data_IF_277064959726
#
_entry.id   IF_277064959726
#
_cell.length_a   1.000
_cell.length_b   1.000
_cell.length_c   1.000
_cell.angle_alpha   90.00
_cell.angle_beta   90.00
_cell.angle_gamma   90.00
#
_symmetry.space_group_name_H-M   'P 1'
#
loop_
_entity.id
_entity.type
_entity.pdbx_description
1 polymer ?
#
# COMPACT_ATOMS: atom_id res chain seq x y z
N UNK A 1 -24.89 2.75 -0.19
CA UNK A 1 -25.29 2.47 -1.24
C UNK A 1 -25.15 2.08 -2.12
N UNK A 2 -24.21 0.98 -2.23
CA UNK A 2 -23.10 0.30 -2.98
C UNK A 2 -23.39 0.64 -4.48
N UNK A 3 -22.05 0.88 -5.19
CA UNK A 3 -21.93 1.02 -6.90
C UNK A 3 -21.58 0.10 -7.77
N UNK A 4 -21.17 -0.74 -7.00
CA UNK A 4 -20.35 -2.04 -7.67
C UNK A 4 -21.35 -2.81 -8.04
N UNK A 5 -22.26 -2.98 -8.98
CA UNK A 5 -22.95 -3.64 -9.59
C UNK A 5 -23.52 -3.40 -11.23
N UNK A 6 -22.52 -3.27 -12.05
CA UNK A 6 -22.88 -3.80 -13.30
C UNK A 6 -22.01 -3.86 -14.32
N UNK A 7 -21.31 -4.85 -15.07
CA UNK A 7 -21.50 -5.33 -16.67
C UNK A 7 -20.63 -6.06 -16.90
N UNK A 8 -21.37 -7.53 -17.09
CA UNK A 8 -20.47 -8.29 -17.69
C UNK A 8 -21.12 -8.88 -18.83
N UNK A 9 -21.43 -9.17 -19.95
CA UNK A 9 -21.64 -10.72 -20.86
C UNK A 9 -20.91 -9.91 -22.05
N UNK A 10 -20.55 -10.73 -23.37
CA UNK A 10 -20.53 -11.86 -23.52
C UNK A 10 -19.69 -11.27 -25.39
N UNK A 11 -18.75 -12.44 -25.35
CA UNK A 11 -18.15 -13.19 -26.89
C UNK A 11 -16.72 -13.36 -26.53
N UNK A 12 -15.64 -14.41 -27.11
CA UNK A 12 -16.36 -15.92 -27.60
C UNK A 12 -14.99 -16.17 -28.10
N UNK A 13 -15.13 -17.63 -27.79
CA UNK A 13 -13.95 -18.72 -27.81
C UNK A 13 -13.45 -18.32 -28.75
N UNK A 14 -11.93 -18.11 -29.27
CA UNK A 14 -10.60 -19.14 -30.11
C UNK A 14 -9.98 -19.77 -29.43
N UNK A 15 -9.84 -20.87 -30.29
CA UNK A 15 -8.89 -22.01 -29.41
C UNK A 15 -7.61 -21.53 -29.75
N UNK A 16 -6.81 -20.92 -28.48
CA UNK A 16 -5.53 -20.71 -28.82
C UNK A 16 -5.03 -21.60 -27.97
N UNK A 17 -4.17 -22.76 -28.55
CA UNK A 17 -3.19 -23.27 -27.37
C UNK A 17 -2.56 -22.08 -26.20
N UNK A 18 -3.02 -22.68 -25.00
CA UNK A 18 -2.86 -21.63 -23.43
C UNK A 18 -1.76 -21.90 -23.59
N UNK A 19 -0.75 -20.91 -23.44
CA UNK A 19 0.44 -21.28 -23.24
C UNK A 19 0.66 -21.63 -21.24
N UNK A 20 1.45 -22.59 -21.24
CA UNK A 20 1.95 -22.86 -20.06
C UNK A 20 2.20 -21.78 -18.54
N UNK A 21 1.67 -22.26 -17.94
CA UNK A 21 1.39 -20.65 -17.19
C UNK A 21 3.10 -21.06 -16.33
N UNK A 22 4.06 -19.73 -16.64
CA UNK A 22 5.06 -19.41 -15.28
C UNK A 22 4.68 -18.77 -14.31
N UNK A 23 4.68 -18.77 -13.17
CA UNK A 23 4.23 -17.99 -12.02
C UNK A 23 5.88 -18.35 -11.23
N UNK A 24 6.40 -16.96 -11.52
CA UNK A 24 7.64 -16.81 -11.31
C UNK A 24 7.80 -17.05 -9.51
N UNK A 25 6.59 -16.76 -8.84
CA UNK A 25 6.42 -17.20 -7.34
C UNK A 25 6.14 -18.74 -7.19
N UNK A 26 6.16 -19.06 -8.56
CA UNK A 26 5.53 -20.82 -7.78
C UNK A 26 6.57 -22.02 -7.68
N UNK A 27 7.83 -21.43 -7.96
CA UNK A 27 8.99 -22.46 -8.02
C UNK A 27 9.16 -22.30 -6.19
N UNK A 28 9.04 -21.23 -5.67
CA UNK A 28 8.83 -21.01 -3.91
C UNK A 28 7.78 -21.28 -3.02
N UNK A 29 6.78 -21.75 -3.53
CA UNK A 29 5.29 -21.98 -3.11
C UNK A 29 4.99 -23.14 -4.15
N UNK A 30 5.50 -24.04 -4.00
CA UNK A 30 4.61 -25.08 -5.25
C UNK A 30 3.68 -25.97 -4.19
N UNK A 31 2.74 -25.88 -5.06
CA UNK A 31 1.19 -26.10 -4.64
C UNK A 31 0.35 -24.97 -3.88
N UNK A 32 0.81 -23.56 -4.10
CA UNK A 32 -0.23 -22.30 -3.93
C UNK A 32 -1.61 -22.19 -5.09
N UNK A 33 -0.79 -22.60 -6.31
CA UNK A 33 -1.99 -23.08 -7.50
C UNK A 33 -2.08 -24.68 -7.58
N UNK A 34 -3.01 -25.29 -7.91
CA UNK A 34 -3.51 -27.02 -7.47
C UNK A 34 -3.10 -26.78 -8.90
N UNK A 35 -2.08 -28.25 -9.64
CA UNK A 35 -2.06 -28.30 -10.72
C UNK A 35 -2.93 -29.46 -11.37
N UNK A 36 -4.13 -28.90 -10.61
CA UNK A 36 -5.20 -30.52 -10.85
C UNK A 36 -6.29 -30.43 -11.84
N UNK A 37 -6.42 -29.03 -12.47
CA UNK A 37 -8.01 -29.14 -12.97
C UNK A 37 -7.40 -28.85 -14.38
N UNK A 38 -7.55 -29.16 -15.29
CA UNK A 38 -8.16 -29.35 -16.66
C UNK A 38 -8.94 -28.11 -17.42
N UNK A 39 -9.61 -27.34 -16.15
CA UNK A 39 -9.95 -25.95 -16.12
C UNK A 39 -9.67 -24.94 -15.50
N UNK A 40 -8.38 -23.84 -16.39
CA UNK A 40 -7.85 -22.69 -15.87
C UNK A 40 -8.21 -22.08 -15.06
N UNK A 41 -9.90 -21.75 -15.82
CA UNK A 41 -10.99 -20.78 -14.72
C UNK A 41 -11.29 -21.15 -13.02
N UNK A 42 -10.93 -22.11 -12.66
CA UNK A 42 -11.21 -22.69 -11.73
C UNK A 42 -9.95 -22.83 -10.42
N UNK A 43 -9.03 -22.95 -11.10
CA UNK A 43 -8.04 -23.00 -9.74
C UNK A 43 -7.95 -21.83 -9.02
N UNK A 44 -8.87 -22.03 -7.83
CA UNK A 44 -8.58 -21.43 -6.42
C UNK A 44 -7.06 -21.21 -5.57
N UNK A 45 -6.59 -20.13 -5.48
CA UNK A 45 -5.42 -20.71 -4.51
C UNK A 45 -5.61 -21.29 -3.29
N UNK A 46 -4.27 -21.32 -3.23
CA UNK A 46 -4.46 -22.28 -1.45
C UNK A 46 -3.81 -21.03 -0.36
N UNK A 47 -4.08 -20.17 0.32
CA UNK A 47 -3.84 -19.35 0.76
C UNK A 47 -3.35 -19.73 2.47
N UNK A 48 -4.01 -21.07 2.72
CA UNK A 48 -3.32 -22.27 3.87
C UNK A 48 -2.25 -22.03 3.90
N UNK A 49 -1.23 -22.07 2.42
CA UNK A 49 -0.27 -22.53 2.54
C UNK A 49 0.69 -21.38 2.51
N UNK A 50 0.73 -20.02 3.08
CA UNK A 50 1.61 -18.36 3.19
C UNK A 50 2.07 -18.45 4.18
N UNK A 51 1.47 -19.05 5.61
CA UNK A 51 1.93 -19.16 6.92
C UNK A 51 3.22 -20.06 6.91
N UNK A 52 3.46 -20.85 5.84
CA UNK A 52 4.20 -21.77 5.81
C UNK A 52 5.61 -21.85 4.99
N UNK A 53 5.26 -20.06 4.30
CA UNK A 53 6.01 -19.43 3.33
C UNK A 53 7.42 -18.99 3.63
N UNK A 54 8.58 -18.96 3.46
CA UNK A 54 9.81 -17.89 3.65
C UNK A 54 9.26 -16.71 3.32
N UNK A 55 10.15 -15.81 4.24
CA UNK A 55 9.47 -14.41 4.09
C UNK A 55 9.98 -13.93 2.35
N UNK A 56 11.14 -13.90 2.00
CA UNK A 56 11.51 -14.39 0.41
C UNK A 56 10.53 -14.55 -0.31
N UNK A 57 9.90 -15.83 -0.39
CA UNK A 57 9.03 -16.18 -0.55
C UNK A 57 7.43 -14.89 -1.01
N UNK A 58 7.71 -14.77 0.28
CA UNK A 58 6.02 -13.66 -0.02
C UNK A 58 6.06 -12.31 -0.59
N UNK A 59 7.48 -11.62 0.01
CA UNK A 59 8.14 -11.17 -0.99
C UNK A 59 7.76 -10.82 -2.41
N UNK A 60 9.05 -11.82 -2.95
CA UNK A 60 8.84 -11.89 -4.37
C UNK A 60 6.72 -12.21 -5.30
N UNK A 61 6.36 -12.85 -4.11
CA UNK A 61 4.79 -12.80 -4.30
C UNK A 61 3.85 -11.39 -4.66
N UNK A 62 4.65 -10.51 -3.88
CA UNK A 62 4.14 -9.45 -3.73
C UNK A 62 4.45 -8.60 -5.13
N UNK A 63 5.53 -8.74 -5.27
CA UNK A 63 6.00 -7.91 -6.06
C UNK A 63 5.81 -8.55 -7.42
N UNK A 64 5.70 -9.83 -7.81
CA UNK A 64 4.90 -10.59 -9.21
C UNK A 64 3.73 -9.89 -9.01
N UNK A 65 2.79 -9.70 -8.02
CA UNK A 65 1.41 -9.31 -8.11
C UNK A 65 1.87 -7.47 -8.39
N UNK A 66 2.29 -6.86 -8.14
CA UNK A 66 2.65 -5.43 -8.26
C UNK A 66 3.04 -4.66 -9.95
N UNK A 67 4.02 -5.93 -10.17
CA UNK A 67 4.40 -5.81 -11.52
C UNK A 67 3.48 -6.50 -12.60
N UNK A 68 2.59 -6.94 -12.55
CA UNK A 68 1.68 -7.28 -13.16
C UNK A 68 1.09 -5.95 -13.77
N UNK A 69 0.94 -5.07 -13.13
CA UNK A 69 0.57 -3.70 -13.40
C UNK A 69 0.94 -2.95 -14.06
N UNK A 70 2.48 -2.68 -14.04
CA UNK A 70 3.41 -2.34 -14.28
C UNK A 70 3.43 -1.34 -16.21
N UNK A 71 3.71 -0.18 -16.24
CA UNK A 71 3.61 0.07 -17.70
C UNK A 71 4.50 -0.83 -18.35
N UNK A 72 4.84 -1.40 -19.31
CA UNK A 72 5.99 -2.22 -19.98
C UNK A 72 5.83 -3.47 -19.72
N UNK A 73 4.77 -4.61 -19.80
CA UNK A 73 4.82 -5.64 -19.90
C UNK A 73 3.75 -6.10 -21.01
N UNK A 74 4.67 -6.12 -22.39
CA UNK A 74 3.76 -6.46 -23.53
C UNK A 74 3.23 -7.46 -23.65
N UNK A 75 2.17 -6.96 -24.10
CA UNK A 75 0.63 -8.34 -24.22
C UNK A 75 1.38 -9.27 -25.29
N UNK A 76 2.17 -9.45 -25.67
CA UNK A 76 3.23 -10.75 -26.75
C UNK A 76 3.55 -11.41 -25.57
N UNK A 77 4.23 -11.61 -24.18
CA UNK A 77 4.10 -11.71 -23.34
C UNK A 77 3.56 -12.12 -22.37
N UNK A 78 1.95 -12.40 -22.36
CA UNK A 78 1.17 -13.29 -21.61
C UNK A 78 1.02 -14.66 -21.53
N UNK A 79 2.30 -15.10 -21.43
CA UNK A 79 3.27 -16.90 -20.82
C UNK A 79 2.43 -16.16 -19.58
N UNK A 80 3.70 -15.51 -18.86
CA UNK A 80 3.51 -14.94 -17.55
C UNK A 80 1.58 -14.91 -17.15
N UNK A 81 1.10 -15.83 -16.71
CA UNK A 81 0.13 -15.39 -16.18
C UNK A 81 0.86 -15.46 -14.73
N UNK A 82 1.28 -14.08 -14.09
CA UNK A 82 1.33 -13.42 -13.15
C UNK A 82 0.32 -13.56 -12.16
N UNK A 83 0.51 -13.90 -10.34
CA UNK A 83 -0.77 -13.79 -9.80
C UNK A 83 -0.99 -12.67 -9.69
N UNK A 84 -2.58 -12.49 -10.26
CA UNK A 84 -3.36 -11.10 -10.14
C UNK A 84 -4.50 -10.90 -8.96
N UNK A 85 -4.52 -12.75 -8.44
CA UNK A 85 -5.36 -12.84 -7.40
C UNK A 85 -5.59 -11.88 -6.32
N UNK A 86 -5.87 -10.65 -5.99
CA UNK A 86 -5.94 -9.71 -4.90
C UNK A 86 -6.10 -10.41 -3.19
N UNK A 87 -6.83 -11.47 -3.18
CA UNK A 87 -6.98 -12.01 -2.15
C UNK A 87 -5.30 -12.47 -1.79
N UNK A 88 -4.99 -13.09 -2.63
CA UNK A 88 -3.38 -13.73 -2.32
C UNK A 88 -2.18 -12.37 -1.43
N UNK A 89 -2.44 -11.96 -2.69
CA UNK A 89 -1.46 -10.62 -2.44
C UNK A 89 -1.32 -10.37 -1.00
N UNK A 90 -3.36 -9.92 -0.72
CA UNK A 90 -3.53 -9.05 0.57
C UNK A 90 -3.14 -10.11 1.94
N UNK A 91 -3.13 -11.72 1.68
CA UNK A 91 -3.00 -12.29 2.57
C UNK A 91 -1.58 -12.57 2.71
N UNK A 92 -0.92 -12.51 1.98
CA UNK A 92 0.79 -12.55 1.69
C UNK A 92 1.20 -11.40 2.74
N UNK A 93 0.72 -9.92 2.10
CA UNK A 93 0.84 -8.82 2.81
C UNK A 93 0.96 -8.99 4.63
N UNK A 94 -0.30 -9.51 4.76
CA UNK A 94 -0.69 -9.51 6.31
C UNK A 94 0.02 -10.84 6.90
N UNK A 95 0.43 -11.67 5.80
CA UNK A 95 1.27 -12.76 6.81
C UNK A 95 2.78 -12.05 6.96
N UNK A 96 2.98 -11.44 5.65
CA UNK A 96 4.78 -10.58 6.32
C UNK A 96 4.51 -9.28 7.32
N UNK A 97 3.22 -8.78 7.77
CA UNK A 97 3.24 -8.29 9.28
C UNK A 97 3.26 -8.62 10.21
N UNK A 98 3.27 -10.43 10.23
CA UNK A 98 3.03 -10.65 11.56
C UNK A 98 4.67 -11.29 11.75
N UNK A 99 5.71 -11.10 10.65
CA UNK A 99 7.20 -11.52 10.82
C UNK A 99 7.74 -10.48 11.74
N UNK A 100 7.12 -9.69 12.15
CA UNK A 100 8.00 -8.57 12.29
C UNK A 100 9.07 -7.26 11.30
N UNK A 101 10.23 -7.11 11.90
CA UNK A 101 11.27 -6.29 11.42
C UNK A 101 11.61 -7.05 10.27
N UNK A 102 11.86 -8.17 10.04
CA UNK A 102 12.21 -8.83 8.75
C UNK A 102 12.37 -8.86 7.72
N UNK A 103 11.07 -7.79 7.32
CA UNK A 103 10.41 -7.74 6.18
C UNK A 103 10.24 -5.83 5.51
N UNK A 104 10.69 -4.83 6.88
CA UNK A 104 11.10 -3.92 7.08
C UNK A 104 11.80 -3.14 6.07
N UNK A 105 13.36 -4.08 5.61
CA UNK A 105 14.14 -3.48 4.65
C UNK A 105 13.49 -3.16 2.94
N UNK A 106 12.67 -4.56 2.79
CA UNK A 106 12.08 -4.85 1.90
C UNK A 106 10.74 -3.73 1.32
N UNK A 107 9.78 -3.72 2.79
CA UNK A 107 8.69 -2.97 2.66
C UNK A 107 9.23 -1.26 2.81
N UNK A 108 10.25 -1.00 2.63
CA UNK A 108 10.90 0.52 2.50
C UNK A 108 11.46 0.70 1.63
N UNK A 109 11.73 -0.21 0.54
CA UNK A 109 11.76 -0.30 -0.47
C UNK A 109 11.15 0.33 -1.57
N UNK A 110 10.09 -1.03 -1.37
CA UNK A 110 8.82 -0.08 -2.09
C UNK A 110 7.80 0.91 -1.98
N UNK A 111 8.23 1.82 -0.83
CA UNK A 111 7.61 3.18 -0.77
C UNK A 111 8.15 4.15 -2.09
N UNK A 112 9.05 3.67 -2.47
CA UNK A 112 9.94 4.16 -3.68
C UNK A 112 8.81 3.15 -5.41
N UNK A 113 8.05 2.43 -5.23
CA UNK A 113 8.13 2.08 -6.55
C UNK A 113 7.52 2.49 -7.66
N UNK A 114 7.53 2.00 -8.45
CA UNK A 114 6.81 2.77 -9.64
C UNK A 114 5.00 2.79 -9.96
N UNK A 115 4.72 1.52 -9.23
CA UNK A 115 3.10 1.55 -9.28
C UNK A 115 2.82 1.91 -8.04
N UNK A 116 1.54 2.51 -7.66
CA UNK A 116 0.82 3.34 -6.86
C UNK A 116 0.74 2.16 -5.82
N UNK A 117 0.11 0.84 -6.13
CA UNK A 117 -0.51 0.13 -5.49
C UNK A 117 0.47 -0.85 -4.34
N UNK A 118 1.81 -0.65 -5.05
CA UNK A 118 3.37 -1.13 -4.49
C UNK A 118 3.57 0.14 -2.75
N UNK A 119 3.13 1.22 -3.56
CA UNK A 119 3.57 2.03 -2.38
C UNK A 119 2.94 2.41 -1.15
N UNK A 120 1.20 1.87 -1.71
CA UNK A 120 -0.16 2.30 -0.63
C UNK A 120 0.52 1.05 0.05
N UNK A 121 0.40 -0.34 -0.42
CA UNK A 121 0.51 -1.61 0.55
C UNK A 121 2.13 -1.25 1.10
N UNK A 122 3.10 -1.09 0.66
CA UNK A 122 3.99 -1.26 1.24
C UNK A 122 3.71 0.03 2.73
N UNK A 123 3.51 1.37 2.65
CA UNK A 123 3.06 2.36 3.17
C UNK A 123 2.14 1.50 4.67
N UNK A 124 1.16 1.11 4.02
CA UNK A 124 0.21 0.00 5.13
C UNK A 124 1.56 -0.91 6.08
N UNK A 125 2.25 -1.69 5.08
CA UNK A 125 2.66 -2.70 6.10
C UNK A 125 3.87 -2.01 6.53
N UNK A 126 4.99 -0.79 6.39
CA UNK A 126 5.82 -0.26 7.12
C UNK A 126 4.98 0.30 8.43
N UNK A 127 4.01 0.81 8.71
CA UNK A 127 2.59 1.40 9.49
C UNK A 127 2.63 -0.34 10.42
N UNK A 128 2.03 -1.05 10.19
CA UNK A 128 2.17 -2.21 11.22
C UNK A 128 3.31 -2.66 11.74
N UNK A 129 4.28 -2.85 11.19
CA UNK A 129 5.40 -3.43 11.36
C UNK A 129 5.72 -2.42 12.60
N UNK A 130 6.08 -1.13 12.07
CA UNK A 130 6.65 -0.29 13.09
C UNK A 130 5.89 -0.18 14.30
N UNK A 131 4.51 -0.46 14.24
CA UNK A 131 3.64 -0.20 15.67
C UNK A 131 3.75 -1.51 16.58
N UNK A 132 4.22 -2.58 15.68
CA UNK A 132 4.46 -3.50 16.15
C UNK A 132 5.49 -4.04 17.13
N UNK A 133 6.54 -3.14 16.77
CA UNK A 133 7.79 -3.94 16.74
C UNK A 133 8.30 -1.85 16.79
N UNK A 134 9.23 -1.61 17.94
CA UNK A 134 9.65 -0.40 18.46
C UNK A 134 11.01 -0.17 17.28
N UNK A 135 11.39 0.76 16.64
CA UNK A 135 12.19 1.21 15.95
C UNK A 135 13.25 2.00 16.57
N UNK A 136 14.41 1.13 17.14
CA UNK A 136 15.36 1.70 18.18
C UNK A 136 16.49 2.76 17.18
N UNK A 137 16.76 2.05 15.94
CA UNK A 137 18.25 3.81 15.29
C UNK A 137 17.35 3.94 13.99
N UNK A 138 16.35 3.33 13.71
CA UNK A 138 15.57 3.08 11.99
C UNK A 138 14.74 4.80 12.10
N UNK A 139 13.93 4.87 12.96
CA UNK A 139 12.57 5.51 12.83
C UNK A 139 12.59 6.84 12.25
N UNK A 140 13.81 7.45 12.17
CA UNK A 140 14.27 8.86 11.43
C UNK A 140 14.11 8.66 9.79
N UNK A 141 14.90 7.77 9.80
CA UNK A 141 14.61 7.21 8.22
C UNK A 141 13.46 6.62 7.72
N UNK A 142 12.68 5.71 8.36
CA UNK A 142 11.29 5.23 8.14
C UNK A 142 10.34 6.58 8.41
N UNK A 143 10.47 7.52 9.13
CA UNK A 143 9.23 8.67 9.17
C UNK A 143 10.26 9.52 7.70
N UNK A 144 11.12 9.72 7.56
CA UNK A 144 11.64 10.71 6.37
C UNK A 144 10.86 9.76 4.83
N UNK A 145 11.02 8.37 5.07
CA UNK A 145 10.70 8.19 3.52
C UNK A 145 9.20 7.76 3.34
N UNK A 146 8.22 8.00 4.77
CA UNK A 146 6.64 7.78 4.43
C UNK A 146 6.53 9.14 4.53
N UNK A 147 7.29 10.40 5.08
CA UNK A 147 6.58 11.74 4.35
C UNK A 147 7.13 11.98 3.36
N UNK A 148 8.05 11.53 2.54
CA UNK A 148 8.45 11.61 0.69
C UNK A 148 6.80 11.27 0.21
N UNK A 149 6.41 9.90 1.03
CA UNK A 149 5.48 9.23 0.07
C UNK A 149 4.16 10.10 0.19
N UNK A 150 3.93 10.58 1.64
CA UNK A 150 2.44 11.37 2.06
C UNK A 150 2.74 12.88 1.52
N UNK A 151 3.53 12.82 0.96
CA UNK A 151 4.06 14.76 0.46
C UNK A 151 3.82 14.56 -1.17
N UNK A 152 4.50 13.50 -2.03
CA UNK A 152 4.27 13.00 -3.65
C UNK A 152 3.41 13.61 -4.10
N UNK A 153 3.38 14.41 -5.37
CA UNK A 153 2.78 15.07 -5.76
C UNK A 153 1.20 14.02 -6.39
N UNK A 154 0.19 14.60 -6.29
CA UNK A 154 -0.97 13.58 -7.38
C UNK A 154 -0.83 13.62 -8.32
N UNK A 155 -0.42 12.47 -9.56
CA UNK A 155 -0.65 12.70 -11.14
C UNK A 155 -2.03 12.25 -11.46
N UNK A 156 -2.04 12.97 -12.66
CA UNK A 156 -3.55 12.57 -13.04
C UNK A 156 -4.60 12.27 -13.29
N UNK A 157 -4.02 10.82 -12.65
CA UNK A 157 -5.07 9.64 -12.62
C UNK A 157 -5.88 9.19 -10.88
N UNK A 158 -5.33 10.57 -10.04
CA UNK A 158 -5.56 10.47 -8.68
C UNK A 158 -5.45 9.30 -8.23
N UNK A 159 -4.69 8.44 -8.58
CA UNK A 159 -4.20 7.17 -7.74
C UNK A 159 -3.31 7.34 -6.77
N UNK A 160 -2.45 8.38 -6.98
CA UNK A 160 -1.51 8.46 -5.63
C UNK A 160 -2.10 8.73 -4.34
N UNK A 161 -3.45 9.45 -4.35
CA UNK A 161 -4.14 9.95 -2.98
C UNK A 161 -4.16 9.36 -2.63
N UNK A 162 -4.51 7.67 -2.87
CA UNK A 162 -4.96 6.10 -1.49
C UNK A 162 -3.13 6.35 -1.09
N UNK A 163 -2.43 6.12 -1.56
CA UNK A 163 -1.07 5.80 -1.69
C UNK A 163 -0.88 6.68 -0.21
N UNK A 164 -1.11 8.14 -0.44
CA UNK A 164 -0.51 8.94 0.48
C UNK A 164 -1.14 9.23 1.99
N UNK A 165 -2.31 8.81 1.81
CA UNK A 165 -3.35 8.18 2.82
C UNK A 165 -2.76 7.71 3.73
N UNK A 166 -2.84 6.40 2.96
CA UNK A 166 -2.23 5.40 3.79
C UNK A 166 -0.60 5.38 4.51
N UNK A 167 0.36 6.38 3.60
CA UNK A 167 1.82 6.66 4.26
C UNK A 167 1.65 7.77 5.52
N UNK A 168 0.13 8.49 5.49
CA UNK A 168 -0.23 9.59 6.97
C UNK A 168 -0.83 8.30 7.60
N UNK A 169 -1.27 7.48 7.33
CA UNK A 169 -1.82 6.41 8.83
C UNK A 169 -0.54 5.31 8.88
N UNK A 170 0.05 5.79 8.22
CA UNK A 170 1.64 5.09 8.62
C UNK A 170 2.32 5.52 9.47
N UNK A 171 2.31 7.02 9.38
CA UNK A 171 3.30 7.61 9.94
C UNK A 171 2.07 7.79 11.70
N UNK A 172 0.84 8.19 11.25
CA UNK A 172 0.09 8.23 13.13
C UNK A 172 -0.01 7.41 13.62
N UNK A 173 0.64 6.07 13.08
CA UNK A 173 0.86 4.64 13.71
C UNK A 173 2.26 4.78 14.76
N UNK A 174 3.07 5.30 13.96
CA UNK A 174 4.67 5.13 14.68
C UNK A 174 4.54 6.68 15.52
N UNK A 175 3.44 7.46 15.19
CA UNK A 175 3.89 8.77 16.24
C UNK A 175 4.74 9.72 16.33
N UNK A 176 4.18 10.74 17.05
CA UNK A 176 5.83 11.29 17.53
C UNK A 176 5.97 12.87 16.67
N UNK A 177 6.67 13.70 17.24
CA UNK A 177 6.67 15.26 17.31
C UNK A 177 7.61 15.23 15.58
N UNK A 178 7.96 13.99 15.36
CA UNK A 178 8.86 14.01 14.74
C UNK A 178 8.05 14.38 13.10
N UNK A 179 7.13 13.60 12.90
CA UNK A 179 5.80 13.57 12.02
C UNK A 179 4.66 15.43 11.46
N UNK A 180 5.23 16.08 12.72
CA UNK A 180 4.44 17.39 12.49
C UNK A 180 4.98 18.27 11.39
N UNK A 181 6.28 18.19 11.22
CA UNK A 181 6.70 18.83 9.79
C UNK A 181 5.78 18.33 8.41
N UNK A 182 5.76 17.36 7.96
CA UNK A 182 5.25 16.97 7.32
C UNK A 182 3.30 17.48 7.09
N UNK A 183 2.58 16.90 8.57
CA UNK A 183 1.49 17.05 9.11
C UNK A 183 0.75 18.97 8.19
N UNK A 184 2.02 19.77 8.92
CA UNK A 184 2.32 21.47 8.34
C UNK A 184 2.27 22.11 7.02
N UNK A 185 3.16 20.71 6.05
CA UNK A 185 3.24 21.21 4.81
C UNK A 185 1.94 20.62 4.19
N UNK A 186 1.24 19.33 4.34
CA UNK A 186 -0.13 18.66 3.70
C UNK A 186 -1.25 20.30 3.94
N UNK A 187 -1.01 20.43 5.61
CA UNK A 187 -2.40 21.61 5.90
C UNK A 187 -2.05 23.06 5.44
N UNK A 188 -0.76 23.67 5.42
CA UNK A 188 -0.32 24.89 4.75
C UNK A 188 -0.28 25.07 3.13
N UNK A 189 0.11 23.63 2.42
CA UNK A 189 0.59 24.17 0.90
C UNK A 189 -1.16 24.00 0.34
N UNK A 190 -0.93 24.84 -0.46
CA UNK A 190 -2.12 24.61 -1.52
C UNK A 190 -2.40 23.78 -2.64
N UNK A 191 -1.99 22.92 -2.65
CA UNK A 191 -1.39 21.87 -3.47
C UNK A 191 -2.49 20.82 -3.04
N UNK A 192 -3.07 20.73 -1.60
CA UNK A 192 -3.70 19.59 -1.15
C UNK A 192 -5.03 20.33 -0.95
N UNK A 193 -5.41 21.55 -0.76
CA UNK A 193 -6.67 22.49 -0.26
C UNK A 193 -7.64 21.36 -0.86
N UNK A 194 -8.22 20.77 -1.77
CA UNK A 194 -9.10 20.13 -1.97
C UNK A 194 -8.98 18.60 -1.68
N UNK A 195 -7.95 18.50 -1.24
CA UNK A 195 -7.90 16.87 -0.81
C UNK A 195 -8.16 16.36 0.48
N UNK A 196 -8.84 15.45 0.15
CA UNK A 196 -9.12 14.78 2.09
C UNK A 196 -7.43 14.59 2.84
N UNK A 197 -6.83 14.28 2.14
CA UNK A 197 -5.04 14.34 3.30
C UNK A 197 -5.31 15.52 3.96
N UNK A 198 -5.80 17.45 3.60
CA UNK A 198 -5.85 17.95 4.19
C UNK A 198 -7.00 17.47 5.89
N UNK A 199 -7.95 17.07 5.61
CA UNK A 199 -8.86 16.72 7.07
C UNK A 199 -8.20 15.54 8.04
N UNK A 200 -7.29 14.48 6.86
CA UNK A 200 -6.70 13.41 7.63
C UNK A 200 -5.28 14.04 8.55
N UNK A 201 -4.89 14.95 7.66
CA UNK A 201 -3.68 15.71 8.50
C UNK A 201 -3.87 16.65 9.39
N UNK A 202 -5.37 16.64 9.74
CA UNK A 202 -5.60 18.11 10.62
C UNK A 202 -5.66 17.39 12.44
N UNK A 203 -6.81 15.72 11.77
CA UNK A 203 -6.82 14.67 12.57
C UNK A 203 -5.66 14.13 13.09
N UNK A 204 -4.91 13.71 12.52
CA UNK A 204 -3.34 13.49 13.04
C UNK A 204 -2.55 14.23 13.81
N UNK A 205 -2.20 15.38 13.23
CA UNK A 205 -1.98 16.47 14.17
C UNK A 205 -2.30 16.93 15.46
N UNK A 206 -3.92 16.97 15.66
CA UNK A 206 -4.93 16.54 17.17
C UNK A 206 -4.49 15.56 17.98
N UNK A 207 -4.36 14.15 17.59
CA UNK A 207 -3.44 13.23 17.68
C UNK A 207 -2.52 13.31 18.59
N UNK A 208 -1.62 13.84 17.70
CA UNK A 208 0.26 13.84 18.46
C UNK A 208 0.43 15.03 19.18
N UNK A 209 -0.39 16.25 18.89
CA UNK A 209 -0.41 17.27 20.12
C UNK A 209 -1.02 17.18 21.15
N UNK A 210 -1.58 16.25 21.64
CA UNK A 210 -3.30 15.92 22.33
C UNK A 210 -3.91 17.60 21.94
N UNK A 211 -4.40 17.67 21.16
CA UNK A 211 -5.43 18.83 20.91
C UNK A 211 -6.09 18.70 19.71
N UNK A 212 -7.92 19.18 20.33
CA UNK A 212 -9.25 18.53 19.66
C UNK A 212 -9.65 19.40 18.56
N UNK A 213 -8.25 19.72 17.78
CA UNK A 213 -8.59 19.58 16.30
C UNK A 213 -9.96 19.12 15.95
N UNK A 214 -10.20 17.21 15.65
CA UNK A 214 -11.22 16.88 15.31
C UNK A 214 -12.54 16.86 15.38
N UNK A 215 -13.08 17.78 16.89
CA UNK A 215 -13.88 18.10 17.57
C UNK A 215 -14.67 19.43 16.71
N UNK A 216 -13.57 19.98 15.84
CA UNK A 216 -14.26 21.41 14.99
C UNK A 216 -14.94 21.32 14.11
N UNK A 217 -15.58 22.34 13.92
CA UNK A 217 -16.94 21.95 12.70
C UNK A 217 -15.55 21.80 11.41
N UNK A 218 -14.71 22.35 11.64
CA UNK A 218 -13.42 22.88 10.22
C UNK A 218 -12.38 22.42 11.07
N UNK A 219 -11.76 20.79 10.92
CA UNK A 219 -10.63 20.87 11.52
C UNK A 219 -9.60 21.18 10.93
N UNK A 220 -9.22 21.29 9.24
CA UNK A 220 -7.93 21.74 8.75
C UNK A 220 -7.97 23.88 9.18
N UNK A 221 -9.27 24.12 9.40
CA UNK A 221 -8.94 25.29 9.41
C UNK A 221 -8.48 26.18 11.20
N UNK A 222 -9.16 24.91 11.73
CA UNK A 222 -8.32 24.81 13.33
C UNK A 222 -6.83 24.81 13.64
N UNK A 223 -6.65 23.21 12.99
CA UNK A 223 -5.08 23.08 12.94
C UNK A 223 -4.46 24.32 12.30
N UNK A 224 -4.81 24.84 10.99
CA UNK A 224 -4.28 26.07 10.44
C UNK A 224 -3.63 26.93 11.37
N UNK A 225 -4.37 27.81 12.04
CA UNK A 225 -4.99 28.77 12.94
C UNK A 225 -3.86 28.70 14.14
N UNK A 226 -3.69 27.32 14.52
CA UNK A 226 -2.94 26.79 15.69
C UNK A 226 -1.90 26.66 15.30
N UNK A 227 -1.24 26.37 14.35
CA UNK A 227 0.20 25.95 13.00
C UNK A 227 0.61 27.63 13.07
N UNK A 228 -0.38 28.83 12.84
CA UNK A 228 -0.02 30.33 12.72
C UNK A 228 0.28 30.69 14.32
N UNK A 229 -0.45 30.41 15.18
CA UNK A 229 -0.12 30.67 16.32
C UNK A 229 1.01 30.13 17.09
N UNK A 230 1.75 29.14 16.58
CA UNK A 230 3.31 28.00 16.94
C UNK A 230 4.03 27.52 15.91
N UNK A 231 5.02 29.19 15.33
CA UNK A 231 5.16 28.54 14.33
C UNK A 231 6.39 27.83 14.42
N UNK A 232 7.17 27.40 15.82
CA UNK A 232 8.32 26.31 16.33
C UNK A 232 7.93 24.75 16.61
N UNK A 233 6.34 24.81 16.17
CA UNK A 233 5.83 23.17 16.74
C UNK A 233 6.41 22.44 15.09
#
# INVERSE_FOLDING_TARGET
MSWMSRLFRRSARTDCEIPVRFVPSSEKLPGLWSDSTNNLFETRPDSSLLPGASTEALEELCDDFWNSFSPGFEEDTMEATVVTDPNVHNAAIEELASRGLQALPWARSRLRHSCHLAREGAAWLVGELCSKHPLDDEVDAVIGELSDLATRPIEEDTKEVQANALALVALSKIGGPKIVPTLRRILTSPEWEQDDLIWQSALILGIVLDLPFGESQDPPASAREWLTSNPDA
#
